data_IF_117760814110
#
_entry.id   IF_117760814110
#
_cell.length_a   1.000
_cell.length_b   1.000
_cell.length_c   1.000
_cell.angle_alpha   90.00
_cell.angle_beta   90.00
_cell.angle_gamma   90.00
#
_symmetry.space_group_name_H-M   'P 1'
#
loop_
_entity.id
_entity.type
_entity.pdbx_description
1 polymer ?
#
# COMPACT_ATOMS: atom_id res chain seq x y z
N UNK A 1 11.75 1.04 -10.11
CA UNK A 1 11.69 2.11 -10.49
C UNK A 1 10.83 2.17 -11.93
N UNK A 2 9.53 2.38 -11.65
CA UNK A 2 8.03 2.82 -12.52
C UNK A 2 8.13 4.10 -12.80
N UNK A 3 8.58 4.26 -13.98
CA UNK A 3 8.50 5.47 -14.84
C UNK A 3 7.69 6.18 -14.14
N UNK A 4 7.03 7.38 -13.47
CA UNK A 4 5.91 8.20 -13.23
C UNK A 4 5.80 8.71 -14.21
N UNK A 5 4.43 8.43 -15.10
CA UNK A 5 3.91 9.27 -16.56
C UNK A 5 3.57 10.68 -15.41
N UNK A 6 4.40 11.83 -15.82
CA UNK A 6 3.88 12.99 -15.20
C UNK A 6 1.73 13.00 -14.96
N UNK A 7 0.95 13.06 -14.04
CA UNK A 7 -0.23 13.77 -14.26
C UNK A 7 0.11 14.51 -15.24
N UNK A 8 -1.46 14.73 -16.11
CA UNK A 8 -1.26 15.67 -17.20
C UNK A 8 -1.59 16.94 -16.69
N UNK A 9 -0.42 18.17 -16.03
CA UNK A 9 -0.86 18.85 -15.79
C UNK A 9 -1.38 20.25 -16.22
N UNK A 10 -2.87 20.35 -16.14
CA UNK A 10 -3.36 21.30 -17.10
C UNK A 10 -2.69 23.07 -16.67
N UNK A 11 -2.14 23.41 -17.80
CA UNK A 11 -1.55 24.60 -18.43
C UNK A 11 -2.59 25.69 -19.42
N UNK A 12 -3.17 26.91 -18.62
CA UNK A 12 -3.78 27.69 -18.95
C UNK A 12 -2.82 28.26 -20.56
N UNK A 13 -4.24 28.83 -21.78
CA UNK A 13 -3.22 29.74 -22.34
C UNK A 13 -3.89 31.01 -22.94
N UNK A 14 -3.36 32.22 -22.90
CA UNK A 14 -4.38 33.36 -23.56
C UNK A 14 -4.12 33.70 -24.84
N UNK A 15 -5.78 33.87 -24.77
CA UNK A 15 -5.85 34.19 -26.92
C UNK A 15 -6.50 35.08 -26.76
N UNK A 16 -6.26 36.28 -27.32
CA UNK A 16 -6.72 37.44 -28.08
C UNK A 16 -8.04 36.80 -28.80
N UNK A 17 -8.86 38.04 -29.13
CA UNK A 17 -9.93 37.71 -30.51
C UNK A 17 -9.50 38.12 -31.65
N UNK A 18 -8.65 38.73 -32.22
CA UNK A 18 -7.98 38.88 -33.62
C UNK A 18 -6.48 37.93 -33.24
N UNK A 19 -6.34 37.85 -34.56
CA UNK A 19 -4.66 37.46 -34.94
C UNK A 19 -3.54 38.75 -34.47
N UNK A 20 -2.47 37.84 -34.19
CA UNK A 20 -1.65 38.93 -34.13
C UNK A 20 -1.53 40.23 -32.70
N UNK A 21 -1.93 39.85 -31.44
CA UNK A 21 -2.72 40.96 -30.84
C UNK A 21 -1.45 41.89 -30.77
N UNK A 22 -0.22 41.99 -30.53
CA UNK A 22 0.90 42.73 -30.17
C UNK A 22 0.75 43.80 -29.21
N UNK A 23 0.21 42.89 -28.21
CA UNK A 23 0.31 42.96 -26.70
C UNK A 23 0.81 41.44 -25.73
N UNK A 24 1.16 41.57 -24.97
CA UNK A 24 1.80 40.60 -24.05
C UNK A 24 1.17 40.84 -22.84
N UNK A 25 0.61 39.79 -22.44
CA UNK A 25 0.48 39.47 -20.81
C UNK A 25 1.69 39.45 -19.92
N UNK A 26 1.24 40.37 -19.03
CA UNK A 26 2.34 41.02 -18.08
C UNK A 26 2.05 41.66 -17.04
N UNK A 27 1.98 41.76 -15.81
CA UNK A 27 2.74 40.81 -14.66
C UNK A 27 1.88 39.53 -15.01
N UNK A 28 1.94 38.39 -14.66
CA UNK A 28 0.86 37.14 -14.50
C UNK A 28 0.91 36.19 -13.47
N UNK A 29 -0.14 35.90 -12.41
CA UNK A 29 0.06 35.04 -11.20
C UNK A 29 -1.23 34.23 -11.17
N UNK A 30 -0.68 33.25 -11.31
CA UNK A 30 -1.87 31.74 -11.06
C UNK A 30 -1.59 31.07 -9.80
N UNK A 31 -2.47 31.35 -8.90
CA UNK A 31 -2.70 31.46 -7.52
C UNK A 31 -3.36 30.20 -7.06
N UNK A 32 -2.85 28.90 -6.39
CA UNK A 32 -4.01 27.73 -6.09
C UNK A 32 -3.80 28.25 -4.63
N UNK A 33 -4.82 27.77 -4.17
CA UNK A 33 -4.93 27.89 -2.29
C UNK A 33 -5.44 26.43 -1.90
N UNK A 34 -4.81 25.61 -0.81
CA UNK A 34 -4.58 24.23 -0.68
C UNK A 34 -5.05 24.24 1.15
N UNK A 35 -5.93 23.86 0.95
CA UNK A 35 -6.49 23.63 2.42
C UNK A 35 -6.22 22.14 3.00
N UNK A 36 -6.11 21.62 4.38
CA UNK A 36 -6.40 20.56 4.58
C UNK A 36 -7.75 19.69 4.27
N UNK A 37 -8.79 20.67 4.38
CA UNK A 37 -9.90 19.82 3.81
C UNK A 37 -10.14 19.18 2.62
N UNK A 38 -10.28 17.85 2.19
CA UNK A 38 -11.12 17.85 0.66
C UNK A 38 -12.10 18.70 0.25
N UNK A 39 -11.73 18.91 -0.88
CA UNK A 39 -12.65 19.79 -1.66
C UNK A 39 -11.97 20.90 -3.16
N UNK A 40 -12.99 21.02 -3.87
CA UNK A 40 -12.28 22.09 -4.64
C UNK A 40 -11.37 23.25 -4.78
N UNK A 41 -10.35 23.22 -5.26
CA UNK A 41 -9.32 24.19 -5.00
C UNK A 41 -9.71 25.76 -5.84
N UNK A 42 -9.43 26.47 -4.48
CA UNK A 42 -9.45 28.16 -5.23
C UNK A 42 -7.90 28.47 -6.09
N UNK A 43 -8.70 28.67 -7.35
CA UNK A 43 -7.87 29.18 -8.20
C UNK A 43 -7.68 30.94 -8.76
N UNK A 44 -6.72 31.21 -8.56
CA UNK A 44 -6.88 33.03 -8.36
C UNK A 44 -5.67 33.28 -10.14
N UNK A 45 -6.35 33.18 -11.43
CA UNK A 45 -5.55 33.97 -12.39
C UNK A 45 -5.20 35.26 -12.11
N UNK A 46 -4.64 36.20 -12.16
CA UNK A 46 -4.35 37.35 -11.70
C UNK A 46 -2.98 37.54 -13.37
N UNK A 47 -3.50 39.22 -13.93
CA UNK A 47 -2.68 39.75 -15.13
C UNK A 47 -3.24 40.96 -15.27
N UNK A 48 -2.12 41.47 -15.77
CA UNK A 48 -2.33 42.92 -17.03
C UNK A 48 -1.92 42.46 -18.09
N UNK A 49 -2.29 43.44 -19.11
CA UNK A 49 -1.39 43.66 -20.37
C UNK A 49 -0.73 44.72 -20.87
N UNK A 50 0.24 44.09 -21.16
CA UNK A 50 1.44 44.92 -21.54
C UNK A 50 1.56 45.54 -22.76
N UNK A 51 1.26 46.98 -23.20
CA UNK A 51 1.44 47.12 -24.97
C UNK A 51 2.81 47.71 -25.00
N UNK A 52 3.26 47.84 -25.77
CA UNK A 52 4.23 48.19 -26.46
C UNK A 52 4.24 49.54 -26.32
N UNK A 53 5.86 50.25 -26.91
CA UNK A 53 5.91 51.42 -26.30
C UNK A 53 5.42 51.96 -28.29
N UNK A 54 5.09 52.69 -28.24
CA UNK A 54 4.19 53.46 -29.81
C UNK A 54 2.56 52.61 -30.01
N UNK A 55 2.13 51.54 -29.42
CA UNK A 55 0.89 51.15 -29.63
C UNK A 55 -0.33 52.07 -28.24
N UNK A 56 -1.19 52.37 -29.21
CA UNK A 56 -1.98 52.77 -28.03
C UNK A 56 -2.84 51.97 -27.36
N UNK A 57 -3.67 51.47 -26.41
CA UNK A 57 -4.78 50.83 -25.63
C UNK A 57 -5.51 50.56 -26.77
N UNK A 58 -6.46 51.63 -27.42
CA UNK A 58 -7.56 51.33 -27.71
C UNK A 58 -7.46 50.91 -29.34
N UNK A 59 -6.00 50.72 -29.32
CA UNK A 59 -5.91 49.86 -31.27
C UNK A 59 -5.84 48.16 -30.52
N UNK A 60 -5.39 47.77 -29.71
CA UNK A 60 -5.69 46.62 -28.71
C UNK A 60 -7.14 45.79 -28.04
N UNK A 61 -8.06 47.28 -28.25
CA UNK A 61 -9.64 46.64 -27.45
C UNK A 61 -9.97 45.41 -28.47
N UNK A 62 -10.26 44.84 -27.63
CA UNK A 62 -11.15 43.43 -27.91
C UNK A 62 -10.80 42.36 -26.43
N UNK A 63 -12.05 41.20 -26.71
CA UNK A 63 -11.85 40.46 -25.78
C UNK A 63 -10.93 39.66 -25.71
N UNK A 64 -10.86 38.71 -24.54
CA UNK A 64 -9.74 38.14 -24.63
C UNK A 64 -10.41 36.20 -24.22
N UNK A 65 -9.84 35.66 -24.39
CA UNK A 65 -10.05 33.83 -23.96
C UNK A 65 -9.16 33.24 -22.93
N UNK A 66 -9.56 32.67 -22.22
CA UNK A 66 -8.56 31.78 -21.75
C UNK A 66 -9.06 30.44 -21.24
N UNK A 67 -7.94 29.53 -22.86
CA UNK A 67 -8.41 28.27 -22.84
C UNK A 67 -7.57 27.58 -20.95
N UNK A 68 -8.37 27.26 -20.60
CA UNK A 68 -8.19 26.36 -19.27
C UNK A 68 -8.44 24.73 -19.80
N UNK A 69 -7.18 24.22 -19.46
CA UNK A 69 -7.59 22.39 -19.41
C UNK A 69 -7.92 22.24 -18.41
N UNK A 70 -9.00 21.26 -18.06
CA UNK A 70 -9.85 20.85 -17.14
C UNK A 70 -11.17 21.61 -16.87
N UNK A 71 -11.92 21.02 -15.81
CA UNK A 71 -13.44 21.39 -15.80
C UNK A 71 -13.27 22.59 -14.34
N UNK A 72 -13.77 23.06 -14.45
CA UNK A 72 -13.70 24.69 -13.28
C UNK A 72 -14.76 24.74 -12.83
N UNK A 73 -14.74 24.08 -11.53
CA UNK A 73 -16.48 24.62 -10.80
C UNK A 73 -16.28 25.94 -10.45
N UNK A 74 -17.65 26.38 -11.01
CA UNK A 74 -17.73 27.77 -10.89
C UNK A 74 -18.67 28.22 -9.67
N UNK A 75 -17.98 29.80 -9.22
CA UNK A 75 -18.24 30.11 -8.12
C UNK A 75 -19.81 31.27 -8.55
N UNK A 76 -20.67 30.75 -8.25
CA UNK A 76 -22.07 30.91 -8.53
C UNK A 76 -21.83 32.62 -8.78
N UNK A 77 -21.59 33.42 -9.84
CA UNK A 77 -21.45 34.99 -10.11
C UNK A 77 -23.33 34.92 -10.76
N UNK A 78 -24.10 35.28 -10.14
CA UNK A 78 -25.34 35.90 -10.85
C UNK A 78 -25.43 36.17 -12.03
N UNK A 79 -26.18 35.42 -13.51
CA UNK A 79 -26.14 36.08 -14.90
C UNK A 79 -26.33 34.64 -15.53
N UNK A 80 -26.64 34.44 -16.69
CA UNK A 80 -27.00 34.06 -17.71
C UNK A 80 -25.70 33.40 -18.40
N UNK A 81 -25.33 32.03 -18.52
CA UNK A 81 -24.51 31.85 -19.31
C UNK A 81 -23.98 32.19 -21.02
N UNK A 82 -23.29 32.51 -21.66
CA UNK A 82 -23.23 32.78 -22.43
C UNK A 82 -23.71 31.77 -23.82
N UNK A 83 -25.14 31.85 -24.59
CA UNK A 83 -25.04 30.80 -25.75
C UNK A 83 -24.36 31.08 -26.69
N UNK A 84 -23.28 32.23 -27.32
CA UNK A 84 -22.78 32.00 -27.96
C UNK A 84 -21.26 31.14 -28.11
N UNK A 85 -20.78 31.02 -26.68
CA UNK A 85 -19.64 30.19 -26.40
C UNK A 85 -20.15 28.76 -26.25
N UNK A 86 -21.61 28.47 -26.18
CA UNK A 86 -22.31 27.05 -25.97
C UNK A 86 -22.13 26.62 -27.99
N UNK A 87 -22.56 27.80 -28.96
CA UNK A 87 -22.51 27.61 -30.01
C UNK A 87 -21.51 27.00 -30.32
N UNK A 88 -20.45 27.98 -30.04
CA UNK A 88 -18.96 27.96 -30.71
C UNK A 88 -18.30 26.41 -30.62
N UNK A 89 -18.67 26.01 -29.05
CA UNK A 89 -18.08 24.43 -28.87
C UNK A 89 -18.30 23.34 -29.85
N UNK A 90 -19.95 23.76 -29.84
CA UNK A 90 -21.16 22.79 -30.93
C UNK A 90 -20.53 22.55 -32.18
N UNK A 91 -20.17 23.68 -32.67
CA UNK A 91 -20.10 23.75 -34.20
C UNK A 91 -18.59 23.29 -34.23
N UNK A 92 -17.56 23.19 -33.72
CA UNK A 92 -16.85 22.30 -33.68
C UNK A 92 -16.75 21.01 -33.03
N UNK A 93 -17.45 20.23 -33.14
CA UNK A 93 -17.97 18.95 -32.45
C UNK A 93 -17.57 18.59 -30.97
N UNK A 94 -17.50 19.54 -30.44
CA UNK A 94 -17.31 19.10 -28.78
C UNK A 94 -18.69 19.44 -28.04
N UNK A 95 -19.09 18.34 -27.19
CA UNK A 95 -19.68 18.30 -26.08
C UNK A 95 -19.60 19.18 -24.91
N UNK A 96 -20.59 20.60 -24.84
CA UNK A 96 -20.89 21.06 -23.76
C UNK A 96 -21.19 20.74 -22.40
N UNK A 97 -20.27 20.38 -20.85
CA UNK A 97 -20.59 19.71 -20.06
C UNK A 97 -21.22 20.70 -19.32
N UNK A 98 -20.79 21.62 -19.09
CA UNK A 98 -21.17 22.76 -18.37
C UNK A 98 -20.76 24.38 -18.54
N UNK A 99 -22.05 25.39 -18.51
CA UNK A 99 -21.91 26.61 -18.89
C UNK A 99 -22.02 27.38 -17.35
N UNK A 100 -21.35 28.75 -17.44
CA UNK A 100 -21.75 29.62 -16.34
C UNK A 100 -20.85 30.58 -16.94
N UNK A 101 -20.77 31.55 -15.53
CA UNK A 101 -19.81 32.82 -15.31
C UNK A 101 -18.64 32.67 -13.86
N UNK A 102 -17.71 33.01 -14.40
CA UNK A 102 -16.81 33.05 -13.19
C UNK A 102 -16.67 34.65 -12.70
N UNK A 103 -15.70 34.66 -10.86
CA UNK A 103 -16.32 36.03 -10.68
C UNK A 103 -14.88 36.79 -11.69
N UNK A 104 -14.91 37.77 -12.01
CA UNK A 104 -13.63 38.91 -12.43
C UNK A 104 -14.09 40.14 -11.62
N UNK A 105 -12.63 40.45 -11.19
CA UNK A 105 -12.48 41.38 -10.64
C UNK A 105 -11.55 42.18 -10.98
N UNK A 106 -11.09 43.56 -10.79
CA UNK A 106 -10.14 44.47 -11.32
C UNK A 106 -9.32 45.21 -9.45
N UNK A 107 -7.90 44.77 -9.89
CA UNK A 107 -7.36 45.22 -8.15
C UNK A 107 -6.43 46.57 -8.75
N UNK A 108 -6.27 47.26 -7.82
CA UNK A 108 -5.63 48.31 -8.18
C UNK A 108 -4.12 48.25 -7.21
N UNK A 109 -3.40 48.06 -7.96
CA UNK A 109 -1.68 47.98 -7.36
C UNK A 109 -0.95 48.98 -6.49
N UNK A 110 -1.65 50.47 -6.53
CA UNK A 110 -1.22 51.77 -6.00
C UNK A 110 -2.50 52.21 -4.64
N UNK A 111 -3.31 51.19 -4.85
CA UNK A 111 -4.42 51.91 -3.42
C UNK A 111 -3.54 51.58 -2.05
N UNK A 112 -3.96 52.03 -1.23
CA UNK A 112 -4.16 51.79 0.23
C UNK A 112 -4.44 50.63 0.70
N UNK A 113 -3.57 49.93 1.50
CA UNK A 113 -3.51 48.24 1.61
C UNK A 113 -5.24 47.13 1.69
N UNK A 114 -5.98 47.87 1.80
CA UNK A 114 -7.68 48.06 2.34
C UNK A 114 -8.72 48.04 1.41
N UNK A 115 -8.02 48.56 -0.23
CA UNK A 115 -8.81 48.50 -1.07
C UNK A 115 -9.19 47.05 -1.74
N UNK A 116 -10.26 46.29 -1.48
CA UNK A 116 -11.16 44.98 -1.61
C UNK A 116 -10.84 44.85 -3.69
N UNK A 117 -10.99 43.79 -3.98
CA UNK A 117 -11.08 43.89 -5.48
C UNK A 117 -12.49 44.40 -5.98
N UNK A 118 -12.57 45.03 -7.29
CA UNK A 118 -13.79 45.49 -7.85
C UNK A 118 -14.05 44.35 -8.43
N UNK A 119 -15.59 44.11 -8.45
CA UNK A 119 -16.27 43.08 -9.18
C UNK A 119 -16.07 43.85 -10.45
N UNK A 120 -15.93 42.92 -11.96
CA UNK A 120 -16.22 43.63 -13.47
C UNK A 120 -17.89 43.21 -13.43
N UNK A 121 -18.23 43.65 -13.88
CA UNK A 121 -19.99 43.21 -14.17
C UNK A 121 -20.24 42.44 -15.14
N UNK A 122 -20.85 41.43 -14.94
CA UNK A 122 -21.62 39.86 -15.37
C UNK A 122 -20.43 38.50 -15.28
N UNK A 123 -19.52 39.48 -14.55
CA UNK A 123 -17.89 37.95 -14.85
C UNK A 123 -17.55 37.25 -16.00
N UNK A 124 -16.99 36.84 -16.01
CA UNK A 124 -16.41 35.90 -16.96
C UNK A 124 -17.05 34.99 -17.53
N UNK A 125 -17.71 34.53 -18.52
CA UNK A 125 -18.44 33.59 -19.21
C UNK A 125 -17.74 32.31 -19.29
N UNK A 126 -17.98 31.20 -19.35
CA UNK A 126 -17.28 30.21 -19.79
C UNK A 126 -18.01 29.09 -20.41
N UNK A 127 -17.49 27.92 -20.85
CA UNK A 127 -18.03 26.86 -21.09
C UNK A 127 -17.10 25.17 -20.90
N UNK A 128 -17.34 24.06 -20.09
CA UNK A 128 -16.60 23.24 -20.01
C UNK A 128 -17.21 22.25 -21.03
N UNK A 129 -16.10 21.63 -21.99
CA UNK A 129 -16.52 21.02 -23.17
C UNK A 129 -15.65 19.48 -23.08
N UNK A 130 -16.23 18.14 -23.26
CA UNK A 130 -15.02 17.26 -23.72
C UNK A 130 -15.22 17.13 -25.66
N UNK A 131 -14.29 16.66 -25.40
CA UNK A 131 -14.28 15.87 -26.98
C UNK A 131 -14.54 14.32 -26.90
N UNK A 132 -15.93 14.11 -27.53
CA UNK A 132 -16.26 12.21 -28.00
C UNK A 132 -15.67 11.70 -28.37
N UNK A 133 -14.83 10.51 -28.15
CA UNK A 133 -14.12 10.13 -28.99
C UNK A 133 -14.04 8.54 -28.97
N UNK A 134 -15.23 8.26 -29.83
CA UNK A 134 -15.70 7.04 -29.90
C UNK A 134 -16.96 6.83 -29.08
N UNK A 135 -17.80 5.34 -28.81
CA UNK A 135 -18.78 5.43 -28.15
C UNK A 135 -18.15 5.05 -26.55
N UNK A 136 -17.30 4.96 -26.51
CA UNK A 136 -16.82 4.88 -24.93
C UNK A 136 -16.07 5.59 -24.16
N UNK A 137 -15.13 6.20 -24.68
CA UNK A 137 -14.12 7.44 -24.03
C UNK A 137 -14.22 8.59 -24.23
N UNK A 138 -14.60 9.54 -23.48
CA UNK A 138 -14.73 10.67 -23.11
C UNK A 138 -13.35 11.41 -22.66
N UNK A 139 -12.66 12.28 -23.50
CA UNK A 139 -11.47 12.89 -22.72
C UNK A 139 -11.25 13.77 -21.98
N UNK A 140 -10.52 14.15 -21.55
CA UNK A 140 -10.07 14.74 -19.87
C UNK A 140 -10.88 16.36 -20.72
N UNK A 141 -12.13 16.95 -20.00
CA UNK A 141 -12.24 17.96 -19.78
C UNK A 141 -11.73 19.26 -20.54
N UNK A 142 -12.27 20.37 -21.16
CA UNK A 142 -11.53 21.59 -20.81
C UNK A 142 -12.60 22.82 -21.00
N UNK A 143 -12.02 23.61 -20.71
CA UNK A 143 -12.94 25.33 -20.51
C UNK A 143 -12.27 26.18 -21.45
N UNK A 144 -13.67 26.69 -21.86
CA UNK A 144 -13.09 28.01 -23.20
C UNK A 144 -14.03 29.39 -22.19
N UNK A 145 -13.08 30.08 -21.63
CA UNK A 145 -13.72 31.68 -20.72
C UNK A 145 -13.47 32.81 -21.87
N UNK A 146 -14.44 33.26 -21.60
CA UNK A 146 -14.12 34.41 -22.47
C UNK A 146 -14.12 35.74 -21.42
N UNK A 147 -12.99 36.62 -21.65
CA UNK A 147 -12.80 37.85 -20.63
C UNK A 147 -13.26 39.04 -21.49
N UNK A 148 -14.48 39.66 -21.12
CA UNK A 148 -14.86 40.91 -21.76
C UNK A 148 -13.85 41.92 -21.96
N UNK A 149 -13.29 42.64 -23.08
CA UNK A 149 -12.67 43.47 -22.70
C UNK A 149 -13.00 44.73 -21.41
N UNK A 150 -12.26 45.31 -21.34
CA UNK A 150 -12.26 46.75 -20.02
C UNK A 150 -10.94 47.77 -20.29
N UNK A 151 -10.85 49.06 -20.37
CA UNK A 151 -9.63 49.52 -20.14
C UNK A 151 -8.60 49.30 -19.07
N UNK A 152 -8.88 48.84 -17.70
CA UNK A 152 -8.33 47.96 -16.47
C UNK A 152 -7.50 47.48 -16.90
N UNK A 153 -7.91 46.49 -18.42
CA UNK A 153 -6.46 45.82 -19.11
C UNK A 153 -5.55 46.07 -19.13
N UNK A 154 -5.33 46.80 -19.96
CA UNK A 154 -4.38 47.63 -20.94
C UNK A 154 -3.51 48.74 -19.22
N UNK A 155 -3.82 48.99 -18.41
CA UNK A 155 -3.77 49.78 -17.14
C UNK A 155 -2.87 49.47 -16.30
N UNK A 156 -1.65 49.64 -16.65
CA UNK A 156 -0.25 49.15 -15.97
C UNK A 156 -0.71 49.55 -14.05
N UNK A 157 -2.01 50.05 -13.52
CA UNK A 157 -1.84 50.02 -12.03
C UNK A 157 -2.96 48.90 -11.62
N UNK A 158 -3.81 48.77 -12.80
CA UNK A 158 -4.95 47.44 -12.18
C UNK A 158 -4.29 46.09 -12.52
N UNK A 159 -5.00 45.26 -11.74
CA UNK A 159 -4.53 43.71 -12.46
C UNK A 159 -6.09 43.58 -12.08
N UNK A 160 -6.08 43.04 -13.78
CA UNK A 160 -7.63 41.63 -13.65
C UNK A 160 -7.45 40.23 -13.02
N UNK A 161 -8.17 40.07 -12.21
CA UNK A 161 -8.01 39.32 -11.01
C UNK A 161 -9.60 37.80 -11.63
N UNK A 162 -9.14 36.51 -11.84
CA UNK A 162 -10.30 35.40 -12.42
C UNK A 162 -10.00 34.46 -11.33
N UNK A 163 -11.56 34.32 -10.57
CA UNK A 163 -11.20 33.68 -9.60
C UNK A 163 -12.42 32.30 -9.90
N UNK A 164 -11.82 30.84 -9.76
CA UNK A 164 -12.57 29.40 -10.12
C UNK A 164 -11.94 28.46 -8.93
N UNK A 165 -12.93 27.71 -9.22
CA UNK A 165 -12.75 26.31 -8.06
C UNK A 165 -12.56 25.16 -9.07
N UNK A 166 -10.99 24.76 -8.55
CA UNK A 166 -10.98 22.92 -9.70
C UNK A 166 -11.09 21.96 -9.12
N UNK A 167 -12.25 21.35 -9.26
CA UNK A 167 -12.48 19.89 -8.28
C UNK A 167 -11.64 18.70 -8.36
N UNK A 168 -10.53 18.89 -10.06
CA UNK A 168 -9.87 17.68 -10.24
C UNK A 168 -8.20 18.31 -9.96
N UNK A 169 -8.10 19.90 -9.12
CA UNK A 169 -6.37 19.71 -9.16
C UNK A 169 -5.62 18.89 -8.66
N UNK A 170 -6.36 18.56 -7.19
CA UNK A 170 -5.80 17.37 -6.31
C UNK A 170 -6.08 16.11 -7.14
N UNK A 171 -4.72 15.58 -7.28
CA UNK A 171 -5.00 13.95 -7.44
C UNK A 171 -4.25 12.99 -6.20
N UNK A 172 -5.46 12.08 -5.65
CA UNK A 172 -5.03 11.32 -4.88
C UNK A 172 -4.00 10.10 -5.77
N UNK A 173 -3.02 10.31 -5.00
CA UNK A 173 -1.95 9.02 -5.68
C UNK A 173 -2.49 7.55 -4.54
N UNK A 174 -2.95 6.82 -5.19
CA UNK A 174 -2.80 5.45 -4.65
C UNK A 174 -1.47 4.93 -4.07
N UNK A 175 -1.87 4.82 -2.57
CA UNK A 175 -0.75 4.78 -1.77
C UNK A 175 -1.29 3.24 -0.52
N UNK A 176 -0.25 2.17 -0.44
CA UNK A 176 -1.25 1.09 -0.29
C UNK A 176 -1.72 1.28 1.21
N UNK A 177 -2.44 0.15 1.25
CA UNK A 177 -3.33 0.41 2.88
C UNK A 177 -2.23 0.86 4.06
N UNK A 178 -0.79 0.07 4.35
CA UNK A 178 0.05 0.71 5.11
C UNK A 178 0.54 2.07 4.98
N UNK A 179 0.64 2.51 4.01
CA UNK A 179 1.14 3.72 3.82
C UNK A 179 0.76 4.83 4.08
N UNK A 180 -0.81 4.41 3.93
CA UNK A 180 -2.23 5.61 3.87
C UNK A 180 -1.88 5.83 5.60
N UNK A 181 -2.17 4.55 6.13
CA UNK A 181 -1.91 4.25 7.59
C UNK A 181 -0.65 4.77 8.34
N UNK A 182 -0.16 4.91 8.19
CA UNK A 182 1.83 5.47 8.67
C UNK A 182 2.34 6.65 8.06
N UNK A 183 1.77 7.29 6.89
CA UNK A 183 2.34 8.19 6.46
C UNK A 183 0.77 9.85 5.75
N UNK A 184 -0.25 8.85 6.13
CA UNK A 184 -1.54 9.26 5.68
C UNK A 184 -1.79 9.45 4.15
N UNK A 185 -2.70 10.33 3.57
CA UNK A 185 -2.98 10.02 1.87
C UNK A 185 -1.98 11.35 1.52
N UNK A 186 -1.40 10.72 -0.01
CA UNK A 186 -0.81 11.16 -0.61
C UNK A 186 -1.36 11.90 -1.84
N UNK A 187 -1.38 13.45 -2.17
CA UNK A 187 -1.86 13.89 -3.14
C UNK A 187 -0.52 15.00 -3.74
N UNK A 188 -1.21 14.73 -4.99
CA UNK A 188 -0.34 15.45 -6.09
C UNK A 188 -0.98 16.68 -6.52
N UNK A 189 -0.62 17.93 -6.92
CA UNK A 189 -1.26 18.89 -7.40
C UNK A 189 0.10 19.48 -8.49
N UNK A 190 -0.52 19.69 -9.44
CA UNK A 190 0.45 20.62 -10.75
C UNK A 190 -0.37 21.21 -11.25
N UNK A 191 0.44 22.64 -11.71
CA UNK A 191 -0.13 23.77 -11.75
C UNK A 191 0.85 23.64 -13.38
N UNK A 192 0.15 24.36 -14.34
CA UNK A 192 1.04 24.99 -15.35
C UNK A 192 0.80 25.75 -15.87
N UNK A 193 1.60 25.92 -17.21
CA UNK A 193 1.22 26.92 -17.81
C UNK A 193 2.08 26.95 -19.53
N UNK A 194 1.30 26.91 -20.47
CA UNK A 194 1.83 26.49 -21.72
C UNK A 194 0.89 24.93 -21.98
N UNK A 195 0.90 24.37 -20.65
CA UNK A 195 0.43 22.72 -21.45
C UNK A 195 -1.04 23.25 -22.09
N UNK A 196 -1.16 22.93 -23.77
CA UNK A 196 -2.21 22.59 -24.41
C UNK A 196 -2.27 21.19 -24.85
N UNK A 197 -1.51 20.09 -24.47
CA UNK A 197 -1.86 18.67 -25.07
C UNK A 197 -2.71 18.22 -24.70
N UNK A 198 -3.95 18.19 -23.77
CA UNK A 198 -4.82 17.69 -23.59
C UNK A 198 -5.76 17.59 -25.02
N UNK A 199 -6.39 16.45 -24.93
CA UNK A 199 -7.19 15.57 -26.34
C UNK A 199 -8.48 17.00 -26.71
N UNK A 200 -8.81 17.70 -25.71
CA UNK A 200 -9.89 18.75 -25.86
C UNK A 200 -9.37 20.13 -25.26
N UNK A 201 -8.10 20.36 -25.25
CA UNK A 201 -7.61 21.78 -25.75
C UNK A 201 -6.50 21.99 -26.67
N UNK A 202 -6.01 20.52 -27.40
CA UNK A 202 -5.27 21.28 -28.47
C UNK A 202 -5.76 21.58 -29.21
N UNK A 203 -6.92 20.94 -30.07
CA UNK A 203 -7.62 21.21 -31.32
C UNK A 203 -8.02 22.84 -31.10
N UNK A 204 -8.65 23.63 -30.13
CA UNK A 204 -8.59 24.36 -29.60
C UNK A 204 -7.90 25.48 -29.37
N UNK A 205 -6.92 25.21 -29.32
CA UNK A 205 -5.86 25.65 -28.94
C UNK A 205 -4.87 25.73 -30.89
N UNK A 206 -4.80 24.75 -31.56
CA UNK A 206 -4.32 24.68 -32.66
C UNK A 206 -5.07 25.48 -33.64
N UNK A 207 -6.16 25.81 -33.64
CA UNK A 207 -7.24 26.29 -34.24
C UNK A 207 -7.22 28.25 -34.19
N UNK A 208 -6.80 28.44 -32.99
CA UNK A 208 -5.95 29.92 -32.63
C UNK A 208 -4.64 29.92 -31.81
N UNK A 209 -3.73 28.93 -32.98
CA UNK A 209 -2.69 29.40 -32.50
C UNK A 209 -1.59 30.95 -32.82
N UNK A 210 -2.19 31.68 -33.85
CA UNK A 210 -2.51 32.51 -34.51
C UNK A 210 -2.67 34.15 -33.84
N UNK A 211 -3.61 33.50 -32.82
CA UNK A 211 -3.74 34.55 -31.73
C UNK A 211 -3.43 34.51 -30.36
N UNK A 212 -2.72 33.81 -29.90
CA UNK A 212 -1.79 33.66 -28.83
C UNK A 212 -0.98 35.04 -28.14
N UNK A 213 -1.70 34.62 -27.21
CA UNK A 213 -0.73 36.15 -26.28
C UNK A 213 0.32 35.50 -25.79
N UNK A 214 1.37 36.32 -25.57
CA UNK A 214 2.48 35.76 -25.07
C UNK A 214 2.92 36.35 -23.97
N UNK A 215 3.98 35.78 -22.99
CA UNK A 215 4.28 36.49 -21.41
C UNK A 215 5.14 37.46 -21.71
N UNK A 216 4.49 38.69 -21.02
CA UNK A 216 5.47 39.82 -21.32
C UNK A 216 7.30 39.89 -20.30
N UNK A 217 7.70 40.92 -20.28
CA UNK A 217 9.14 40.75 -19.70
C UNK A 217 8.64 41.09 -18.33
N UNK A 218 7.40 41.38 -17.93
CA UNK A 218 7.30 41.39 -16.25
C UNK A 218 6.66 40.39 -15.98
N UNK A 219 7.16 40.57 -14.09
CA UNK A 219 7.45 39.23 -13.36
C UNK A 219 6.11 38.20 -13.58
N UNK A 220 6.55 37.00 -14.22
CA UNK A 220 5.06 35.76 -14.37
C UNK A 220 5.61 34.78 -13.15
N UNK A 221 4.78 34.23 -12.64
CA UNK A 221 4.63 32.79 -11.41
C UNK A 221 3.07 31.76 -11.56
N UNK A 222 3.54 30.54 -11.03
CA UNK A 222 2.82 29.80 -10.74
C UNK A 222 3.13 29.80 -9.24
N UNK A 223 1.91 29.76 -8.25
CA UNK A 223 2.06 29.91 -6.77
C UNK A 223 0.97 28.93 -6.82
N UNK A 224 1.86 27.89 -5.12
CA UNK A 224 0.56 27.21 -4.46
C UNK A 224 0.68 27.70 -3.07
N UNK A 225 -0.65 27.77 -2.33
CA UNK A 225 -0.47 28.76 -1.12
C UNK A 225 -0.70 27.55 -0.70
N UNK A 226 -0.40 26.72 0.29
CA UNK A 226 -0.41 26.19 1.65
C UNK A 226 -1.19 26.47 2.72
N UNK A 227 -2.31 26.52 2.97
CA UNK A 227 -3.02 27.01 4.53
C UNK A 227 -2.65 26.84 5.58
N UNK A 228 -2.59 25.60 5.79
CA UNK A 228 -2.24 25.21 7.20
C UNK A 228 -0.46 24.48 7.37
N UNK A 229 0.57 25.32 7.37
CA UNK A 229 1.77 24.61 7.40
C UNK A 229 2.36 23.94 8.51
N UNK A 230 1.55 23.85 9.38
CA UNK A 230 2.12 23.30 10.65
C UNK A 230 1.47 21.68 10.31
N UNK A 231 0.85 21.40 9.86
CA UNK A 231 0.18 20.18 9.19
C UNK A 231 0.34 19.45 8.03
N UNK A 232 1.54 20.08 7.46
CA UNK A 232 1.89 20.19 5.55
C UNK A 232 3.22 19.64 5.59
N UNK A 233 3.15 18.15 5.08
CA UNK A 233 4.44 17.63 4.84
C UNK A 233 4.85 17.43 2.99
N UNK A 234 5.64 18.42 2.52
CA UNK A 234 5.46 18.28 1.27
C UNK A 234 6.97 17.47 0.84
N UNK A 235 6.64 16.26 0.15
CA UNK A 235 7.75 15.46 -0.35
C UNK A 235 8.64 15.48 -1.08
N UNK A 236 8.19 16.49 -2.35
CA UNK A 236 8.73 16.26 -3.32
C UNK A 236 8.51 17.28 -4.28
N UNK A 237 9.09 18.53 -5.03
CA UNK A 237 8.85 19.79 -5.72
C UNK A 237 9.74 19.42 -6.85
N UNK A 238 8.75 19.62 -8.07
CA UNK A 238 9.63 20.10 -9.37
C UNK A 238 8.78 20.73 -10.44
N UNK A 239 9.56 21.66 -10.93
CA UNK A 239 11.31 21.53 -11.19
C UNK A 239 11.84 21.79 -9.68
N UNK A 240 13.54 21.43 -10.21
CA UNK A 240 14.01 22.20 -8.65
C UNK A 240 14.47 23.51 -8.95
N UNK A 241 14.08 23.98 -10.10
CA UNK A 241 14.47 25.87 -9.64
C UNK A 241 13.08 26.40 -8.89
N UNK A 242 12.01 25.44 -8.06
CA UNK A 242 11.32 26.10 -7.26
C UNK A 242 11.90 27.12 -6.13
N UNK A 243 10.70 28.09 -5.68
CA UNK A 243 11.12 28.82 -4.45
C UNK A 243 10.04 28.04 -3.57
N UNK A 244 10.78 27.90 -2.13
CA UNK A 244 10.01 27.69 -1.27
C UNK A 244 10.01 28.66 0.20
N UNK A 245 8.92 29.51 0.68
CA UNK A 245 9.36 30.39 1.61
C UNK A 245 7.87 30.19 2.62
N UNK A 246 8.10 30.52 3.66
CA UNK A 246 6.92 30.87 4.40
C UNK A 246 6.17 31.87 3.95
N UNK A 247 4.95 32.58 3.52
CA UNK A 247 4.29 33.05 3.57
C UNK A 247 4.17 34.52 4.51
N UNK A 248 5.04 35.67 3.54
CA UNK A 248 5.08 36.70 4.42
C UNK A 248 4.11 38.04 5.22
N UNK A 249 3.03 37.24 4.01
CA UNK A 249 1.49 38.03 4.57
C UNK A 249 0.53 37.43 5.44
N UNK A 250 0.47 35.43 5.51
CA UNK A 250 -0.14 34.98 6.04
C UNK A 250 0.99 34.06 6.88
N UNK A 251 0.13 34.09 8.34
CA UNK A 251 0.88 33.21 9.71
C UNK A 251 0.22 31.82 9.02
N UNK A 252 1.43 30.67 9.37
CA UNK A 252 0.98 29.34 9.02
C UNK A 252 0.79 28.81 8.02
N UNK A 253 1.18 29.81 6.90
CA UNK A 253 0.90 29.55 5.50
C UNK A 253 1.97 29.56 4.80
N UNK A 254 2.80 27.87 4.04
CA UNK A 254 3.93 28.00 3.25
C UNK A 254 3.50 27.97 1.61
N UNK A 255 4.45 28.48 0.68
CA UNK A 255 4.19 29.10 -0.23
C UNK A 255 5.22 28.60 -1.50
N UNK A 256 4.92 27.81 -2.31
CA UNK A 256 5.86 27.23 -3.27
C UNK A 256 5.41 28.19 -4.52
N UNK A 257 6.36 28.65 -5.33
CA UNK A 257 6.47 28.81 -6.26
C UNK A 257 7.61 28.34 -7.68
N UNK A 258 6.73 29.05 -8.97
CA UNK A 258 8.26 28.69 -9.38
C UNK A 258 7.60 30.16 -10.57
N UNK A 259 8.77 30.96 -11.13
CA UNK A 259 8.99 31.68 -12.12
C UNK A 259 8.88 31.44 -13.65
N UNK A 260 7.90 32.27 -13.99
CA UNK A 260 7.63 31.53 -15.34
C UNK A 260 8.44 32.68 -16.26
N UNK A 261 9.10 31.47 -17.62
CA UNK A 261 10.19 32.55 -18.09
C UNK A 261 9.73 32.55 -19.18
N UNK A 262 9.58 34.16 -19.89
CA UNK A 262 9.27 34.26 -21.66
C UNK A 262 9.98 34.23 -22.38
N UNK A 263 11.30 33.46 -22.46
CA UNK A 263 11.88 33.48 -23.32
C UNK A 263 11.94 31.76 -23.92
N UNK A 264 11.28 30.95 -22.77
CA UNK A 264 10.87 29.59 -22.79
C UNK A 264 9.69 29.70 -24.04
N UNK A 265 8.96 30.44 -24.22
CA UNK A 265 7.56 30.95 -25.59
C UNK A 265 6.87 30.23 -25.10
N UNK A 266 6.15 28.65 -26.08
CA UNK A 266 5.47 28.38 -26.18
C UNK A 266 5.45 26.77 -25.19
N UNK A 267 6.99 26.70 -24.44
CA UNK A 267 7.21 25.44 -23.99
C UNK A 267 5.95 25.74 -22.86
N UNK A 268 5.72 23.88 -22.25
CA UNK A 268 4.96 23.86 -21.06
C UNK A 268 5.87 23.99 -19.70
N UNK A 269 5.78 24.84 -19.29
CA UNK A 269 6.45 25.16 -17.71
C UNK A 269 5.27 24.70 -16.10
N UNK A 270 5.85 23.57 -15.62
CA UNK A 270 4.65 23.31 -14.81
C UNK A 270 5.61 23.24 -13.14
N UNK A 271 4.92 23.31 -12.53
CA UNK A 271 5.37 23.36 -11.14
C UNK A 271 4.17 22.41 -11.10
N UNK A 272 4.74 21.02 -10.41
CA UNK A 272 3.72 20.37 -9.52
C UNK A 272 4.65 19.85 -8.00
N UNK A 273 3.99 19.39 -7.09
CA UNK A 273 3.99 19.51 -5.62
C UNK A 273 3.64 18.03 -5.19
N UNK A 274 3.71 17.55 -4.35
CA UNK A 274 4.12 16.19 -3.81
C UNK A 274 3.49 16.46 -2.59
N UNK A 275 2.67 16.46 -1.58
CA UNK A 275 1.93 16.69 -0.84
C UNK A 275 1.35 16.07 0.21
N UNK A 276 1.00 16.23 1.44
CA UNK A 276 -0.08 15.30 2.68
C UNK A 276 -0.09 15.87 3.75
N UNK A 277 -1.14 16.23 4.53
CA UNK A 277 -1.63 16.76 5.39
C UNK A 277 -1.69 15.79 6.37
N UNK A 278 -0.64 15.64 7.79
CA UNK A 278 -1.34 14.98 8.80
C UNK A 278 -2.48 15.56 10.01
N UNK A 279 -2.85 14.93 10.25
CA UNK A 279 -3.49 14.53 11.46
C UNK A 279 -3.54 14.30 12.88
N UNK A 280 -3.00 14.95 13.55
CA UNK A 280 -2.92 14.20 14.96
C UNK A 280 -2.32 12.86 15.77
N UNK A 281 -3.10 11.99 15.54
CA UNK A 281 -3.02 10.59 16.03
C UNK A 281 -2.00 9.94 15.20
N UNK A 282 -2.31 10.03 13.58
CA UNK A 282 -1.39 10.03 12.64
C UNK A 282 -0.08 9.94 12.66
N UNK A 283 0.65 11.48 13.29
CA UNK A 283 2.00 11.99 13.63
C UNK A 283 2.39 11.05 14.29
N UNK A 284 1.77 10.24 15.28
CA UNK A 284 2.87 9.16 15.97
C UNK A 284 2.65 7.43 15.71
N UNK A 285 2.10 7.24 14.43
CA UNK A 285 1.76 6.12 13.39
C UNK A 285 2.95 5.26 13.70
N UNK A 286 3.97 5.66 13.14
CA UNK A 286 5.38 4.95 13.21
C UNK A 286 5.76 4.35 14.42
N UNK A 287 5.89 5.49 15.27
CA UNK A 287 6.02 4.80 16.95
C UNK A 287 5.30 3.93 17.18
N UNK A 288 3.95 4.17 16.90
CA UNK A 288 2.88 3.18 17.44
C UNK A 288 2.72 1.78 16.98
N UNK A 289 3.34 1.73 15.30
CA UNK A 289 3.60 0.32 14.72
C UNK A 289 4.97 -0.07 15.26
N UNK A 290 5.95 0.47 15.70
CA UNK A 290 7.12 0.07 16.20
C UNK A 290 6.91 -0.76 17.43
N UNK A 291 6.30 0.25 18.40
CA UNK A 291 5.72 -0.36 19.54
C UNK A 291 5.43 -1.45 19.94
N UNK A 292 4.27 -1.54 18.90
CA UNK A 292 3.22 -2.77 18.27
C UNK A 292 3.88 -4.09 17.93
N UNK A 293 4.81 -3.61 16.95
CA UNK A 293 5.43 -5.00 16.29
C UNK A 293 6.81 -5.58 17.74
N UNK A 294 7.31 -4.21 17.78
CA UNK A 294 8.06 -4.64 19.49
C UNK A 294 6.98 -5.72 20.31
N UNK A 295 6.10 -5.30 20.56
CA UNK A 295 4.89 -6.26 21.41
C UNK A 295 4.85 -7.35 21.05
N UNK A 296 4.73 -7.06 19.67
CA UNK A 296 4.27 -8.65 19.13
C UNK A 296 5.68 -9.32 19.03
N UNK A 297 7.07 -9.59 19.03
CA UNK A 297 7.88 -9.55 18.80
C UNK A 297 8.10 -10.42 20.13
N UNK A 298 8.10 -9.73 21.51
CA UNK A 298 8.20 -10.45 22.49
C UNK A 298 7.00 -10.95 23.35
N UNK A 299 5.92 -10.79 22.52
CA UNK A 299 5.03 -11.91 23.16
C UNK A 299 4.64 -12.96 22.21
N UNK A 300 5.71 -13.51 21.14
CA UNK A 300 5.58 -14.34 20.07
C UNK A 300 6.43 -15.26 20.91
N UNK A 301 7.43 -14.83 21.41
CA UNK A 301 8.29 -15.92 22.52
C UNK A 301 7.45 -16.48 23.39
N UNK A 302 6.58 -16.32 24.46
CA UNK A 302 6.00 -17.00 25.11
C UNK A 302 4.95 -17.77 24.78
N UNK A 303 4.07 -17.38 23.78
CA UNK A 303 3.41 -17.64 22.90
C UNK A 303 3.16 -18.97 22.34
N UNK A 304 4.38 -18.98 21.82
CA UNK A 304 5.15 -19.97 21.09
C UNK A 304 5.71 -21.52 21.70
N UNK A 305 6.08 -20.46 22.36
CA UNK A 305 6.48 -21.67 24.00
C UNK A 305 5.82 -22.03 24.86
N UNK A 306 4.61 -21.61 25.23
CA UNK A 306 3.34 -22.41 25.78
C UNK A 306 2.50 -23.02 24.78
N UNK A 307 2.20 -22.94 23.07
CA UNK A 307 1.97 -23.88 22.47
C UNK A 307 2.65 -24.95 21.91
N UNK A 308 4.30 -24.18 21.87
CA UNK A 308 5.14 -25.96 21.95
C UNK A 308 5.34 -26.65 22.95
N UNK A 309 5.13 -25.93 24.23
CA UNK A 309 4.80 -26.68 25.61
C UNK A 309 3.13 -27.79 25.64
N UNK A 310 2.44 -27.47 24.88
CA UNK A 310 0.93 -27.77 25.25
C UNK A 310 1.09 -29.11 23.70
N UNK A 311 1.61 -28.71 22.71
CA UNK A 311 1.48 -29.62 21.49
C UNK A 311 2.96 -30.73 21.72
N UNK A 312 4.15 -29.77 21.93
CA UNK A 312 5.35 -31.04 22.22
C UNK A 312 4.86 -31.94 23.13
N UNK A 313 4.10 -31.96 24.11
CA UNK A 313 4.60 -32.76 25.24
C UNK A 313 3.33 -34.21 24.68
N UNK A 314 2.31 -34.21 23.80
CA UNK A 314 1.41 -34.58 22.85
C UNK A 314 2.31 -35.55 21.86
N UNK A 315 3.12 -34.93 20.82
CA UNK A 315 3.63 -34.99 19.39
C UNK A 315 4.94 -35.73 20.04
N UNK A 316 5.63 -35.55 21.04
CA UNK A 316 7.22 -36.24 21.31
C UNK A 316 6.74 -37.68 21.20
N UNK A 317 5.73 -38.25 21.87
CA UNK A 317 5.52 -39.33 22.17
C UNK A 317 5.53 -40.60 20.64
N UNK A 318 4.56 -39.56 19.72
CA UNK A 318 4.29 -40.07 18.33
C UNK A 318 4.88 -40.18 16.63
N UNK A 319 5.99 -38.84 16.58
CA UNK A 319 6.37 -39.07 15.61
C UNK A 319 7.66 -38.80 16.25
N UNK A 320 8.70 -39.99 15.43
CA UNK A 320 10.09 -40.22 14.72
C UNK A 320 10.71 -39.70 13.82
N UNK A 321 11.19 -38.85 13.82
CA UNK A 321 12.08 -38.31 12.48
C UNK A 321 13.26 -38.73 12.00
N UNK A 322 13.42 -39.94 11.24
CA UNK A 322 14.86 -40.26 11.21
C UNK A 322 15.28 -41.14 9.72
N UNK A 323 16.17 -40.95 9.03
CA UNK A 323 16.19 -41.83 7.61
C UNK A 323 16.86 -42.74 7.96
N UNK A 324 16.29 -44.29 8.48
CA UNK A 324 16.66 -45.66 8.40
C UNK A 324 16.77 -46.48 9.50
N UNK A 325 16.17 -45.75 10.74
CA UNK A 325 15.59 -46.70 12.10
C UNK A 325 14.93 -47.23 12.00
N UNK A 326 14.70 -48.79 11.92
CA UNK A 326 13.60 -49.72 12.24
C UNK A 326 13.58 -49.75 13.77
N UNK A 327 12.05 -49.21 14.34
CA UNK A 327 12.27 -49.20 15.74
C UNK A 327 12.47 -50.58 15.95
N UNK A 328 14.00 -50.74 16.88
CA UNK A 328 14.08 -52.28 17.48
C UNK A 328 13.22 -52.47 18.51
N UNK A 329 12.88 -53.54 18.11
CA UNK A 329 12.43 -54.84 18.88
C UNK A 329 13.17 -55.31 20.28
N UNK A 330 12.81 -54.55 21.22
CA UNK A 330 14.15 -55.01 22.38
C UNK A 330 13.01 -55.77 23.31
N UNK A 331 14.27 -56.72 23.43
CA UNK A 331 14.11 -58.09 24.23
C UNK A 331 15.01 -57.82 25.46
N UNK A 332 14.57 -58.02 26.59
CA UNK A 332 15.50 -58.15 28.00
C UNK A 332 15.32 -59.46 28.51
N UNK A 333 15.96 -60.17 29.40
CA UNK A 333 15.96 -61.37 29.94
C UNK A 333 16.24 -62.53 28.77
N UNK A 334 15.97 -63.88 29.26
CA UNK A 334 15.90 -64.67 28.11
C UNK A 334 14.19 -65.19 27.98
N UNK A 335 14.38 -65.06 26.66
CA UNK A 335 12.73 -65.86 26.25
C UNK A 335 13.40 -66.89 25.47
N UNK A 336 12.15 -68.45 26.15
CA UNK A 336 12.91 -69.70 25.64
C UNK A 336 11.82 -69.90 24.43
N UNK A 337 12.19 -70.20 23.48
CA UNK A 337 11.05 -70.23 22.20
C UNK A 337 10.30 -71.85 22.71
N UNK A 338 9.30 -71.76 22.17
CA UNK A 338 8.20 -72.85 22.32
C UNK A 338 8.64 -73.72 21.58
N UNK A 339 9.39 -74.06 20.36
CA UNK A 339 10.49 -74.63 19.91
C UNK A 339 10.97 -75.50 21.16
N UNK A 340 11.88 -75.10 21.52
CA UNK A 340 12.55 -75.28 22.65
C UNK A 340 12.17 -76.16 24.02
N UNK A 341 11.22 -75.55 24.21
CA UNK A 341 10.19 -75.93 25.75
C UNK A 341 10.08 -77.24 25.17
N UNK A 342 8.94 -77.73 23.65
CA UNK A 342 9.00 -79.01 23.11
C UNK A 342 9.53 -79.98 23.27
N UNK A 343 10.73 -79.62 23.31
CA UNK A 343 11.89 -80.94 23.36
C UNK A 343 12.46 -81.23 24.75
N UNK A 344 11.72 -80.36 25.30
CA UNK A 344 12.23 -80.37 27.17
C UNK A 344 11.10 -81.80 27.09
N UNK A 345 11.94 -82.96 27.86
CA UNK A 345 10.68 -84.79 27.70
C UNK A 345 11.01 -84.69 29.17
N UNK A 346 9.50 -84.56 30.44
CA UNK A 346 9.78 -84.88 31.66
C UNK A 346 10.08 -86.40 32.02
N UNK A 347 11.11 -86.33 32.56
CA UNK A 347 11.61 -87.86 32.82
C UNK A 347 13.08 -87.90 32.27
N UNK A 348 13.31 -87.52 31.54
CA UNK A 348 14.36 -87.71 30.09
C UNK A 348 15.38 -86.66 30.23
N UNK A 349 14.90 -85.42 29.97
CA UNK A 349 16.10 -84.21 29.92
C UNK A 349 16.79 -83.48 31.06
N UNK A 350 17.91 -83.91 31.22
CA UNK A 350 18.71 -83.35 32.21
C UNK A 350 19.15 -82.22 32.69
N UNK A 351 19.41 -81.64 33.86
CA UNK A 351 19.88 -80.14 34.42
C UNK A 351 21.16 -79.79 32.98
N UNK A 352 21.87 -80.43 32.96
CA UNK A 352 22.72 -79.52 31.85
C UNK A 352 22.01 -79.63 30.43
N UNK A 353 21.55 -80.33 30.07
CA UNK A 353 20.76 -80.40 28.98
C UNK A 353 19.81 -79.11 29.01
N UNK A 354 19.24 -78.52 29.92
CA UNK A 354 18.68 -77.98 29.92
C UNK A 354 18.89 -76.23 30.14
N UNK A 355 20.09 -76.63 30.28
CA UNK A 355 21.10 -74.92 30.32
C UNK A 355 21.29 -74.98 29.07
N UNK A 356 21.87 -75.77 28.59
CA UNK A 356 22.21 -76.35 26.87
C UNK A 356 21.23 -75.23 25.97
N UNK A 357 19.99 -76.27 26.19
CA UNK A 357 19.04 -75.88 25.41
C UNK A 357 18.16 -74.22 25.85
N UNK A 358 18.42 -73.81 26.57
CA UNK A 358 17.55 -72.75 27.57
C UNK A 358 18.19 -71.37 27.75
N UNK A 359 19.93 -71.54 28.12
CA UNK A 359 20.81 -70.80 28.09
C UNK A 359 20.76 -71.16 29.33
N UNK A 360 22.45 -70.31 29.86
CA UNK A 360 23.30 -70.36 31.06
C UNK A 360 22.79 -69.96 32.13
N UNK A 361 22.16 -69.03 32.51
CA UNK A 361 21.70 -68.17 33.60
C UNK A 361 20.03 -68.14 33.52
N UNK A 362 19.55 -69.19 34.24
CA UNK A 362 18.32 -68.96 35.00
C UNK A 362 18.61 -68.27 36.48
N UNK A 363 17.36 -68.25 36.73
CA UNK A 363 17.06 -67.93 38.50
C UNK A 363 16.78 -69.18 39.10
N UNK A 364 17.97 -69.76 39.84
CA UNK A 364 17.53 -70.99 40.91
C UNK A 364 16.53 -70.73 41.88
N UNK A 365 15.74 -71.17 41.81
CA UNK A 365 14.76 -71.76 43.46
C UNK A 365 15.73 -73.03 43.78
N UNK A 366 15.97 -72.82 45.25
CA UNK A 366 16.37 -74.46 46.18
C UNK A 366 15.16 -74.56 46.77
N UNK A 367 14.14 -75.66 47.60
CA UNK A 367 13.39 -75.53 48.42
C UNK A 367 14.30 -76.18 49.71
N UNK A 368 14.57 -75.28 50.73
CA UNK A 368 15.36 -75.57 51.76
C UNK A 368 15.14 -76.53 52.49
N UNK A 369 13.86 -77.22 52.68
CA UNK A 369 13.11 -78.57 53.10
C UNK A 369 13.32 -79.85 52.23
N UNK A 370 13.66 -79.66 50.95
CA UNK A 370 13.70 -80.63 49.67
C UNK A 370 14.75 -80.32 48.68
N UNK A 371 16.10 -80.39 49.17
CA UNK A 371 17.44 -80.00 48.36
C UNK A 371 17.03 -80.78 46.98
N UNK A 372 16.73 -82.25 46.78
CA UNK A 372 16.67 -83.24 45.56
C UNK A 372 15.52 -82.17 44.61
N UNK A 373 14.79 -81.18 44.89
CA UNK A 373 13.93 -79.97 44.11
C UNK A 373 14.63 -79.05 43.65
N UNK A 374 14.71 -78.61 42.70
CA UNK A 374 15.10 -77.29 42.03
C UNK A 374 14.31 -76.78 41.14
N UNK A 375 13.69 -75.02 40.84
CA UNK A 375 13.28 -74.90 40.10
C UNK A 375 13.71 -73.94 39.38
N UNK A 376 14.04 -73.79 37.97
CA UNK A 376 14.74 -73.15 37.30
C UNK A 376 13.74 -72.12 36.61
N UNK A 377 13.91 -71.21 36.58
CA UNK A 377 12.95 -69.99 36.33
C UNK A 377 13.73 -69.29 35.34
N UNK A 378 12.99 -68.68 34.14
CA UNK A 378 13.90 -68.07 32.78
C UNK A 378 12.60 -66.77 32.79
N UNK A 379 13.42 -65.80 32.67
CA UNK A 379 12.33 -64.40 32.54
C UNK A 379 12.67 -63.28 31.45
N UNK A 380 11.78 -63.30 30.34
CA UNK A 380 12.21 -62.28 29.33
C UNK A 380 11.11 -61.34 28.91
N UNK A 381 11.45 -60.74 28.68
CA UNK A 381 10.11 -59.18 28.35
C UNK A 381 10.21 -58.92 26.91
N UNK A 382 9.60 -58.89 26.04
CA UNK A 382 9.29 -58.29 24.89
C UNK A 382 8.67 -57.19 24.19
N UNK A 383 9.08 -56.06 24.04
CA UNK A 383 8.11 -54.98 23.70
C UNK A 383 8.57 -55.27 22.30
N UNK A 384 7.23 -55.35 21.61
CA UNK A 384 6.71 -55.11 20.10
C UNK A 384 6.28 -53.76 19.50
N UNK A 385 6.08 -52.65 18.85
CA UNK A 385 5.42 -52.15 18.43
C UNK A 385 4.42 -52.64 17.01
N UNK A 386 3.08 -51.99 17.68
CA UNK A 386 1.82 -52.46 16.59
C UNK A 386 2.03 -51.45 15.39
N UNK A 387 2.08 -51.82 14.16
CA UNK A 387 2.42 -50.88 12.93
C UNK A 387 0.76 -50.35 12.94
N UNK A 388 0.50 -49.08 12.19
CA UNK A 388 -0.17 -48.93 10.98
C UNK A 388 0.43 -47.53 10.35
N UNK A 389 0.91 -48.12 8.96
CA UNK A 389 0.96 -47.08 7.74
C UNK A 389 2.04 -46.09 7.94
N UNK A 390 2.95 -46.34 6.95
CA UNK A 390 4.51 -45.21 6.45
C UNK A 390 4.29 -44.66 5.62
N UNK A 391 4.45 -43.22 5.54
CA UNK A 391 4.05 -42.17 4.79
C UNK A 391 5.96 -41.27 4.65
N UNK A 392 6.46 -42.14 3.35
CA UNK A 392 7.82 -41.65 3.38
C UNK A 392 8.71 -41.84 4.59
N UNK A 393 9.07 -40.16 5.35
CA UNK A 393 10.05 -40.13 6.43
C UNK A 393 9.26 -40.35 7.38
N UNK A 394 8.16 -40.16 7.47
CA UNK A 394 7.36 -40.25 8.92
C UNK A 394 6.42 -41.80 9.10
N UNK A 395 6.88 -42.42 10.54
CA UNK A 395 6.38 -43.51 10.95
C UNK A 395 5.61 -42.91 12.17
N UNK A 396 4.18 -43.71 12.14
CA UNK A 396 3.55 -43.42 13.38
C UNK A 396 2.98 -44.83 14.04
N UNK A 397 3.33 -44.94 15.17
CA UNK A 397 3.37 -45.92 16.30
C UNK A 397 2.00 -46.19 17.45
N UNK A 398 1.11 -46.56 16.87
CA UNK A 398 -0.22 -46.33 17.59
C UNK A 398 -0.06 -47.15 19.02
N UNK A 399 0.50 -48.31 19.50
CA UNK A 399 0.55 -48.78 20.42
C UNK A 399 1.82 -49.75 20.72
N UNK A 400 2.44 -49.55 21.64
CA UNK A 400 3.25 -50.64 22.04
C UNK A 400 3.10 -51.75 23.32
N UNK A 401 2.86 -53.35 22.19
CA UNK A 401 2.81 -54.61 22.93
C UNK A 401 4.03 -55.26 24.22
N UNK A 402 3.62 -55.10 25.29
CA UNK A 402 4.49 -56.03 25.85
C UNK A 402 4.18 -57.71 26.17
N UNK A 403 4.84 -58.57 26.01
CA UNK A 403 4.60 -59.88 26.21
C UNK A 403 5.95 -59.74 27.69
N UNK A 404 5.34 -60.67 28.86
CA UNK A 404 6.40 -61.33 29.75
C UNK A 404 6.16 -62.91 29.44
N UNK A 405 7.18 -62.80 29.14
CA UNK A 405 7.35 -64.70 29.83
C UNK A 405 8.00 -65.03 30.52
N UNK A 406 7.29 -66.07 31.34
CA UNK A 406 8.32 -66.72 32.42
C UNK A 406 7.92 -68.10 32.34
N UNK A 407 9.03 -69.02 32.59
CA UNK A 407 8.98 -70.33 32.19
C UNK A 407 9.77 -70.97 33.62
N UNK A 408 8.93 -71.52 34.40
CA UNK A 408 9.24 -72.56 35.53
C UNK A 408 9.09 -73.60 34.81
N UNK A 409 10.87 -74.07 35.22
CA UNK A 409 11.36 -75.70 34.73
C UNK A 409 11.54 -76.64 36.41
N UNK A 410 10.78 -77.43 36.84
CA UNK A 410 11.31 -78.08 37.93
C UNK A 410 11.90 -79.48 37.63
N UNK A 411 12.95 -79.63 38.38
CA UNK A 411 13.61 -80.57 38.57
C UNK A 411 13.62 -81.52 39.74
N UNK A 412 13.89 -82.83 39.70
CA UNK A 412 13.55 -83.47 40.54
C UNK A 412 14.90 -84.92 40.65
N UNK A 413 15.83 -84.89 41.80
CA UNK A 413 17.11 -85.70 41.00
C UNK A 413 17.71 -85.21 40.51
N UNK A 414 17.86 -84.27 39.80
CA UNK A 414 18.70 -83.51 37.86
C UNK A 414 17.87 -83.52 37.02
N UNK A 415 16.33 -84.45 37.22
CA UNK A 415 15.61 -84.65 35.92
C UNK A 415 14.60 -83.61 35.75
N UNK A 416 14.08 -83.18 34.85
CA UNK A 416 12.96 -82.51 34.33
C UNK A 416 11.54 -83.24 34.76
N UNK A 417 10.61 -82.62 35.84
CA UNK A 417 9.43 -83.35 35.99
C UNK A 417 8.59 -82.47 35.64
N UNK A 418 8.57 -80.93 35.76
CA UNK A 418 7.16 -80.40 34.92
C UNK A 418 7.57 -79.23 34.99
N UNK A 419 7.10 -78.59 33.08
CA UNK A 419 7.61 -77.47 32.67
C UNK A 419 6.45 -76.76 32.47
N UNK A 420 6.46 -75.39 32.86
CA UNK A 420 5.35 -74.73 32.86
C UNK A 420 5.84 -73.00 32.63
N UNK A 421 4.72 -72.80 31.11
CA UNK A 421 4.75 -71.61 30.62
C UNK A 421 3.95 -70.83 30.58
N UNK A 422 4.21 -69.19 31.44
CA UNK A 422 3.39 -68.37 31.40
C UNK A 422 3.12 -66.92 30.79
N UNK A 423 2.81 -66.59 29.83
CA UNK A 423 2.77 -65.44 28.54
C UNK A 423 1.57 -64.70 29.31
N UNK A 424 1.86 -63.42 29.95
CA UNK A 424 1.49 -61.98 30.44
C UNK A 424 1.52 -61.14 29.39
N UNK A 425 0.49 -60.78 28.39
CA UNK A 425 -0.06 -59.49 27.54
C UNK A 425 -0.40 -58.38 28.30
N UNK A 426 0.19 -57.21 28.12
CA UNK A 426 -0.13 -55.96 29.01
C UNK A 426 0.15 -54.68 27.47
N UNK A 427 -0.62 -53.93 27.54
CA UNK A 427 -0.53 -52.81 26.41
C UNK A 427 0.17 -51.70 27.20
N UNK A 428 1.07 -50.56 26.69
CA UNK A 428 1.41 -49.92 27.15
C UNK A 428 1.77 -48.76 26.67
N UNK A 429 1.44 -47.11 27.24
CA UNK A 429 0.76 -46.30 26.02
C UNK A 429 2.27 -45.36 25.74
N UNK A 430 3.36 -45.72 26.33
CA UNK A 430 4.86 -44.74 26.30
C UNK A 430 5.82 -46.32 26.29
N UNK A 431 6.89 -46.28 25.93
CA UNK A 431 8.04 -47.02 26.03
C UNK A 431 8.97 -46.62 27.38
N UNK A 432 8.64 -47.66 28.71
CA UNK A 432 9.51 -46.96 29.30
C UNK A 432 11.00 -47.25 29.20
N UNK A 433 12.01 -46.08 29.26
CA UNK A 433 13.43 -45.81 28.80
C UNK A 433 13.88 -46.84 30.30
N UNK A 434 14.66 -47.94 29.55
CA UNK A 434 15.83 -48.58 30.04
C UNK A 434 16.56 -48.31 30.69
#
# INVERSE_FOLDING_TARGET
>A
MLALIPAAAPGQVFLASRPNPGFTVGPLFVRATVGPTRGPVEVAVVWSLAVPPGRSGAAVEQDLYLLWPGAVDGALVAGAPDPALRRYVVARGFGPVREGRLPLAARQLYGSRRREAQPLEGGAPFVTYVREAGALVRSAPATWIRIPWTPRLVNRTWLIELRMRLPDLVQTRQASWLETVLWGERHTLALAFHDVRTRSAFPMYFEHRDRVVHLGEEPSQLVINFADAGHLKIREILPAAHRRQPSETRKGTEVVSLFLDPAEGLRPQLLTVQFGYFTGWKSWAPILFATAFFMLGNIAGPLVTMLARSVGARLAGRIHFGRGDRPRESQTGVIVARETLEQLAPGRTTYDEVLALCGPHPEEHEQLRAPERRVLIYRGRKIAPERRRRLGWLATVNRWHVEHHEVEIALEHGVVTDVQARVRRTHLAHPERA
#
